data_IF_790000903584
#
_entry.id   IF_790000903584
#
_cell.length_a   1.000
_cell.length_b   1.000
_cell.length_c   1.000
_cell.angle_alpha   90.00
_cell.angle_beta   90.00
_cell.angle_gamma   90.00
#
_symmetry.space_group_name_H-M   'P 1'
#
loop_
_entity.id
_entity.type
_entity.pdbx_description
1 polymer ?
#
# COMPACT_ATOMS: atom_id res chain seq x y z
N UNK A 1 -10.31 9.04 18.22
CA UNK A 1 -9.10 8.32 17.68
C UNK A 1 -9.62 7.26 17.02
N UNK A 2 -8.96 6.94 15.17
CA UNK A 2 -9.10 6.53 14.68
C UNK A 2 -9.12 5.44 14.73
N UNK A 3 -9.44 4.43 14.95
CA UNK A 3 -9.16 2.79 15.22
C UNK A 3 -8.32 2.30 14.42
N UNK A 4 -6.74 2.04 14.04
CA UNK A 4 -6.05 1.66 13.06
C UNK A 4 -6.25 0.39 13.11
N UNK A 5 -7.21 -0.60 11.69
CA UNK A 5 -7.50 -1.75 11.90
C UNK A 5 -5.88 -2.54 11.61
N UNK A 6 -5.72 -3.36 12.55
CA UNK A 6 -4.29 -3.56 12.88
C UNK A 6 -3.77 -5.00 13.31
N UNK A 7 -3.45 -5.82 13.01
CA UNK A 7 -3.38 -7.49 13.44
C UNK A 7 -3.65 -7.93 14.96
N UNK A 8 -3.51 -7.01 15.66
CA UNK A 8 -3.65 -6.98 16.78
C UNK A 8 -4.60 -7.12 17.28
N UNK A 9 -5.82 -6.60 16.73
CA UNK A 9 -7.39 -6.89 16.64
C UNK A 9 -7.80 -8.20 16.80
N UNK A 10 -6.99 -8.99 16.02
CA UNK A 10 -7.18 -9.98 15.56
C UNK A 10 -6.54 -11.38 16.52
N UNK A 11 -5.47 -10.72 16.61
CA UNK A 11 -4.48 -11.98 17.52
C UNK A 11 -4.86 -11.76 19.60
N UNK A 12 -4.64 -10.70 19.53
CA UNK A 12 -4.93 -10.32 21.12
C UNK A 12 -6.82 -10.19 21.66
N UNK A 13 -7.08 -11.51 21.95
CA UNK A 13 -8.51 -11.25 22.51
C UNK A 13 -8.66 -11.31 24.37
N UNK A 14 -8.48 -9.75 24.32
CA UNK A 14 -8.73 -9.14 25.99
C UNK A 14 -10.33 -9.76 26.17
N UNK A 15 -11.21 -9.56 25.58
CA UNK A 15 -12.28 -9.52 25.24
C UNK A 15 -13.40 -10.61 24.41
N UNK A 16 -14.21 -10.39 24.52
CA UNK A 16 -15.62 -11.52 23.85
C UNK A 16 -15.24 -11.06 22.35
N UNK A 17 -15.86 -12.16 21.23
CA UNK A 17 -15.26 -11.84 20.12
C UNK A 17 -16.29 -11.09 19.35
N UNK A 18 -17.86 -10.72 19.84
CA UNK A 18 -18.54 -9.72 19.46
C UNK A 18 -17.89 -8.47 19.51
N UNK A 19 -16.88 -7.74 20.72
CA UNK A 19 -16.44 -6.81 20.52
C UNK A 19 -15.25 -6.48 19.68
N UNK A 20 -14.97 -7.28 19.73
CA UNK A 20 -13.75 -7.40 18.16
C UNK A 20 -14.40 -7.36 16.95
N UNK A 21 -15.15 -7.90 16.83
CA UNK A 21 -15.92 -7.96 15.33
C UNK A 21 -16.68 -6.85 15.35
N UNK A 22 -16.87 -5.85 16.33
CA UNK A 22 -17.72 -4.85 15.98
C UNK A 22 -16.22 -3.73 15.83
N UNK A 23 -15.05 -4.02 16.68
CA UNK A 23 -14.17 -2.71 16.41
C UNK A 23 -13.31 -3.00 14.76
N UNK A 24 -13.51 -4.47 14.17
CA UNK A 24 -12.85 -4.23 12.75
C UNK A 24 -13.71 -3.85 12.09
N UNK A 25 -15.29 -4.03 12.30
CA UNK A 25 -16.10 -3.61 11.20
C UNK A 25 -16.33 -1.66 11.45
N UNK A 26 -15.95 -1.27 12.58
CA UNK A 26 -16.24 0.06 12.45
C UNK A 26 -14.80 0.68 11.35
N UNK A 27 -13.35 -0.14 12.01
CA UNK A 27 -12.42 0.15 11.31
C UNK A 27 -12.56 -0.09 9.90
N UNK A 28 -13.09 -0.91 9.36
CA UNK A 28 -13.38 -1.46 7.75
C UNK A 28 -14.26 -0.21 7.26
N UNK A 29 -15.62 0.57 8.28
CA UNK A 29 -16.48 1.53 7.80
C UNK A 29 -15.73 2.62 7.52
N UNK A 30 -14.61 3.11 8.31
CA UNK A 30 -13.66 4.23 8.38
C UNK A 30 -12.84 4.15 6.83
N UNK A 31 -12.27 3.78 6.76
CA UNK A 31 -11.64 2.88 5.64
C UNK A 31 -12.57 3.37 4.39
N UNK A 32 -14.07 2.52 4.44
CA UNK A 32 -14.47 3.05 3.34
C UNK A 32 -15.15 4.23 3.13
N UNK A 33 -15.44 5.44 4.25
CA UNK A 33 -15.65 6.71 4.50
C UNK A 33 -14.67 7.55 3.79
N UNK A 34 -13.25 6.95 3.66
CA UNK A 34 -12.07 7.58 3.07
C UNK A 34 -11.82 7.57 1.77
N UNK A 35 -12.32 6.10 1.40
CA UNK A 35 -12.51 5.74 -0.33
C UNK A 35 -13.59 6.59 -1.21
N UNK A 36 -14.82 6.58 -0.31
CA UNK A 36 -15.45 7.89 -0.54
C UNK A 36 -15.41 8.93 -1.03
N UNK A 37 -14.46 9.77 -0.25
CA UNK A 37 -13.75 10.79 -0.26
C UNK A 37 -12.44 10.89 -1.23
N UNK A 38 -12.39 9.42 -2.07
CA UNK A 38 -11.41 9.71 -2.89
C UNK A 38 -9.88 9.69 -2.80
N UNK A 39 -9.99 8.89 -1.14
CA UNK A 39 -8.39 8.83 -0.27
C UNK A 39 -7.77 7.08 -0.08
N UNK A 40 -7.20 6.92 -1.53
CA UNK A 40 -6.71 5.20 -1.51
C UNK A 40 -5.77 4.99 -0.62
N UNK A 41 -4.84 5.84 -0.80
CA UNK A 41 -3.60 5.63 0.27
C UNK A 41 -3.36 6.25 1.64
N UNK A 42 -3.12 5.93 3.21
CA UNK A 42 -2.43 4.61 3.02
C UNK A 42 -3.28 3.59 2.72
N UNK A 43 -4.51 3.31 3.06
CA UNK A 43 -5.58 2.16 3.34
C UNK A 43 -5.75 1.29 2.30
N UNK A 44 -5.18 1.38 0.96
CA UNK A 44 -5.11 -0.12 0.17
C UNK A 44 -4.11 -0.55 0.47
N UNK A 45 -2.43 -0.20 0.83
CA UNK A 45 -1.65 -0.65 1.12
C UNK A 45 -1.70 -1.65 2.34
N UNK A 46 -1.76 -0.78 3.50
CA UNK A 46 -2.38 -1.29 4.85
C UNK A 46 -3.20 -2.73 4.74
N UNK A 47 -4.47 -3.01 3.71
CA UNK A 47 -5.30 -3.38 3.99
C UNK A 47 -4.57 -4.67 3.03
N UNK A 48 -4.06 -4.39 1.82
CA UNK A 48 -3.25 -5.63 1.45
C UNK A 48 -2.28 -6.50 2.43
N UNK A 49 -1.57 -5.55 2.95
CA UNK A 49 -0.30 -6.58 3.90
C UNK A 49 -0.98 -6.99 5.02
N UNK A 50 -2.25 -6.60 5.60
CA UNK A 50 -2.73 -6.98 6.79
C UNK A 50 -3.35 -8.16 6.24
N UNK A 51 -4.22 -8.64 5.12
CA UNK A 51 -5.14 -9.66 4.70
C UNK A 51 -4.04 -10.39 4.50
N UNK A 52 -2.75 -10.21 3.55
CA UNK A 52 -1.64 -11.18 3.49
C UNK A 52 -0.94 -12.07 4.70
N UNK A 53 -1.11 -11.30 5.53
CA UNK A 53 0.09 -11.76 7.17
C UNK A 53 -1.23 -12.18 7.82
N UNK A 54 -2.48 -12.22 7.75
CA UNK A 54 -3.46 -12.86 8.63
C UNK A 54 -3.88 -14.06 7.92
N UNK A 55 -3.92 -13.90 5.99
CA UNK A 55 -3.75 -15.63 5.73
C UNK A 55 -2.86 -16.26 6.17
N UNK A 56 -1.33 -15.97 6.26
CA UNK A 56 -0.41 -15.96 6.31
C UNK A 56 -0.73 -17.22 7.59
N UNK A 57 -1.14 -16.24 8.97
CA UNK A 57 -1.45 -17.10 10.26
C UNK A 57 -2.19 -17.96 10.30
N UNK A 58 -3.06 -17.75 9.59
CA UNK A 58 -4.08 -18.96 9.35
C UNK A 58 -3.71 -20.25 8.76
N UNK A 59 -3.04 -20.05 8.05
CA UNK A 59 -2.46 -21.23 7.04
C UNK A 59 -1.36 -22.07 8.09
N UNK A 60 -0.51 -21.08 8.76
CA UNK A 60 0.60 -22.05 9.81
C UNK A 60 -0.37 -22.62 11.42
N UNK A 61 -1.84 -21.84 10.97
CA UNK A 61 -2.74 -22.63 12.56
C UNK A 61 -3.21 -23.78 11.98
N UNK A 62 -3.37 -23.93 10.92
CA UNK A 62 -4.27 -24.99 10.19
C UNK A 62 -2.78 -25.86 10.28
N UNK A 63 -1.65 -25.51 9.58
CA UNK A 63 -0.43 -26.81 9.44
C UNK A 63 -0.23 -27.61 10.95
N UNK A 64 0.02 -26.35 11.77
CA UNK A 64 0.20 -27.11 13.42
C UNK A 64 -0.97 -27.87 14.11
N UNK A 65 -2.21 -27.44 13.56
CA UNK A 65 -3.55 -28.57 14.10
C UNK A 65 -3.54 -29.91 13.40
N UNK A 66 -2.85 -30.08 11.95
CA UNK A 66 -2.86 -31.12 11.43
C UNK A 66 -1.27 -32.17 11.24
N UNK A 67 -0.49 -31.10 12.02
CA UNK A 67 0.83 -32.22 12.47
C UNK A 67 1.06 -32.67 13.56
N UNK A 68 0.21 -31.71 14.36
CA UNK A 68 0.11 -31.81 16.06
C UNK A 68 -1.10 -33.95 15.94
N UNK A 69 -0.51 -34.46 16.91
CA UNK A 69 -1.29 -35.72 16.68
C UNK A 69 -2.61 -35.65 17.94
N UNK A 70 -4.00 -35.90 16.98
CA UNK A 70 -5.07 -36.00 17.82
C UNK A 70 -5.52 -36.71 18.80
N UNK A 71 -4.53 -37.54 19.47
CA UNK A 71 -5.09 -38.20 20.40
C UNK A 71 -3.51 -38.35 21.63
N UNK A 72 -3.11 -37.36 22.09
CA UNK A 72 -2.19 -37.54 23.61
C UNK A 72 -3.18 -38.48 24.43
N UNK A 73 -3.18 -40.10 24.34
CA UNK A 73 -4.12 -40.80 25.33
C UNK A 73 -3.16 -41.38 26.41
N UNK A 74 -2.54 -40.93 26.78
CA UNK A 74 -1.98 -40.97 28.06
C UNK A 74 -0.93 -39.72 28.73
N UNK A 75 -1.56 -38.82 29.45
CA UNK A 75 -0.86 -38.26 30.35
C UNK A 75 0.04 -38.82 31.28
N UNK A 76 1.02 -39.16 31.25
CA UNK A 76 2.05 -39.76 32.81
C UNK A 76 2.48 -38.73 33.58
N UNK A 77 1.47 -38.70 34.65
CA UNK A 77 1.11 -37.94 35.74
C UNK A 77 2.88 -37.88 36.46
N UNK A 78 3.69 -38.38 36.28
CA UNK A 78 5.48 -38.09 36.86
C UNK A 78 6.37 -37.29 36.53
N UNK A 79 6.20 -36.34 35.46
CA UNK A 79 7.14 -35.79 35.96
C UNK A 79 6.48 -33.99 35.08
N UNK A 80 6.00 -33.22 36.21
CA UNK A 80 5.92 -31.87 36.05
C UNK A 80 6.99 -30.94 35.34
N UNK A 81 6.79 -31.38 34.02
CA UNK A 81 7.26 -30.33 33.08
C UNK A 81 6.04 -29.78 32.34
N UNK A 82 5.46 -29.13 32.73
CA UNK A 82 3.96 -28.44 32.12
C UNK A 82 4.80 -27.62 30.96
N UNK A 83 5.20 -28.67 29.77
CA UNK A 83 5.99 -27.77 28.48
C UNK A 83 4.31 -27.17 27.98
N UNK A 84 4.17 -25.86 27.48
CA UNK A 84 3.02 -25.40 26.89
C UNK A 84 2.43 -26.39 26.04
N UNK A 85 1.30 -27.08 26.46
CA UNK A 85 1.17 -28.38 25.25
C UNK A 85 -0.42 -26.93 24.54
N UNK A 86 0.15 -27.04 23.36
CA UNK A 86 -0.77 -26.04 22.22
C UNK A 86 -1.93 -27.14 22.69
N UNK A 87 -3.09 -27.16 23.16
CA UNK A 87 -4.23 -27.72 22.91
C UNK A 87 -5.22 -26.75 22.31
N UNK A 88 -5.88 -27.88 21.21
CA UNK A 88 -6.30 -26.85 20.49
C UNK A 88 -7.89 -27.86 20.59
N UNK A 89 -8.37 -27.16 21.81
CA UNK A 89 -9.89 -27.38 22.00
C UNK A 89 -10.49 -26.31 21.77
N UNK A 90 -11.65 -26.97 20.78
CA UNK A 90 -13.08 -25.96 20.86
C UNK A 90 -13.46 -25.05 22.05
N UNK A 91 -13.45 -23.67 21.74
CA UNK A 91 -13.39 -22.94 22.94
C UNK A 91 -12.30 -22.56 23.14
N UNK A 92 -10.75 -22.86 22.77
CA UNK A 92 -9.93 -22.37 23.60
C UNK A 92 -9.96 -20.49 22.74
N UNK A 93 -8.93 -20.09 23.04
CA UNK A 93 -8.50 -18.41 22.53
C UNK A 93 -7.72 -18.61 21.45
N UNK A 94 -7.40 -19.85 21.17
CA UNK A 94 -6.72 -19.90 19.88
C UNK A 94 -7.68 -19.99 18.70
N UNK A 95 -8.62 -21.28 19.15
CA UNK A 95 -9.65 -21.66 18.00
C UNK A 95 -10.72 -19.96 17.98
N UNK A 96 -10.95 -19.36 18.71
CA UNK A 96 -11.25 -18.03 18.36
C UNK A 96 -10.54 -17.07 17.89
N UNK A 97 -9.50 -17.02 18.01
CA UNK A 97 -8.39 -16.68 16.61
C UNK A 97 -8.74 -16.94 15.44
N UNK A 98 -8.30 -18.00 15.58
CA UNK A 98 -8.83 -18.51 14.27
C UNK A 98 -10.39 -18.40 13.46
N UNK A 99 -11.41 -18.35 14.03
CA UNK A 99 -12.57 -18.07 13.81
C UNK A 99 -12.79 -16.42 13.28
N UNK A 100 -11.92 -15.74 13.93
CA UNK A 100 -11.99 -14.51 13.95
C UNK A 100 -11.45 -13.87 12.79
N UNK A 101 -10.21 -14.88 12.04
CA UNK A 101 -9.83 -14.07 11.14
C UNK A 101 -10.36 -14.80 9.63
N UNK A 102 -11.11 -16.04 10.09
CA UNK A 102 -11.78 -16.77 8.93
C UNK A 102 -12.88 -15.97 8.51
N UNK A 103 -13.67 -14.91 9.48
CA UNK A 103 -14.50 -14.37 9.43
C UNK A 103 -14.21 -12.87 9.13
N UNK A 104 -13.19 -12.17 9.34
CA UNK A 104 -12.83 -10.99 9.36
C UNK A 104 -11.87 -10.57 7.72
N UNK A 105 -11.33 -12.42 7.12
CA UNK A 105 -10.79 -12.22 6.07
C UNK A 105 -11.63 -11.74 4.44
N UNK A 106 -12.79 -12.29 4.30
CA UNK A 106 -13.39 -11.63 3.27
C UNK A 106 -14.12 -10.11 3.32
N UNK A 107 -14.24 -10.05 4.50
CA UNK A 107 -14.47 -8.23 4.64
C UNK A 107 -13.30 -7.48 4.24
N UNK A 108 -12.29 -7.89 4.63
CA UNK A 108 -10.70 -7.07 4.26
C UNK A 108 -10.92 -7.28 3.04
N UNK A 109 -10.54 -8.12 2.26
CA UNK A 109 -10.64 -8.69 0.74
C UNK A 109 -11.53 -7.91 0.14
N UNK A 110 -13.01 -7.51 0.72
CA UNK A 110 -14.21 -6.97 -0.26
C UNK A 110 -13.53 -5.67 -0.21
N UNK A 111 -13.21 -5.04 0.77
CA UNK A 111 -12.37 -3.51 0.67
C UNK A 111 -11.23 -3.30 -0.17
N UNK A 112 -10.66 -4.24 0.08
CA UNK A 112 -9.23 -4.25 -1.42
C UNK A 112 -9.88 -4.15 -2.60
N UNK A 113 -10.83 -5.02 -3.06
CA UNK A 113 -11.51 -5.20 -4.40
C UNK A 113 -12.04 -3.50 -4.51
N UNK A 114 -12.78 -2.78 -3.51
CA UNK A 114 -13.22 -1.50 -3.61
C UNK A 114 -11.96 -0.31 -3.76
N UNK A 115 -11.15 -0.43 -2.85
CA UNK A 115 -9.50 0.11 -3.17
C UNK A 115 -9.09 0.15 -4.82
N UNK A 116 -9.05 -1.45 -4.32
CA UNK A 116 -8.59 -1.32 -6.56
C UNK A 116 -9.34 -0.69 -7.41
N UNK A 117 -10.27 -1.26 -7.14
CA UNK A 117 -11.65 -0.51 -8.26
C UNK A 117 -11.19 1.02 -8.49
N UNK A 118 -11.04 1.17 -7.52
CA UNK A 118 -10.78 3.19 -7.60
C UNK A 118 -9.41 3.24 -7.95
N UNK A 119 -8.49 2.66 -7.36
CA UNK A 119 -7.23 2.82 -8.08
C UNK A 119 -6.82 2.62 -9.62
N UNK A 120 -7.53 1.25 -10.01
CA UNK A 120 -7.11 1.43 -11.60
C UNK A 120 -8.36 2.39 -12.55
N UNK A 121 -9.54 2.71 -11.87
CA UNK A 121 -9.44 4.14 -12.12
C UNK A 121 -8.82 5.12 -12.51
N UNK A 122 -8.48 5.80 -11.41
CA UNK A 122 -7.33 6.93 -11.14
C UNK A 122 -6.23 6.43 -12.11
N UNK A 123 -5.65 5.61 -11.95
CA UNK A 123 -4.78 5.16 -13.15
C UNK A 123 -4.60 5.40 -14.26
N UNK A 124 -5.83 4.86 -14.70
CA UNK A 124 -6.78 4.95 -16.47
C UNK A 124 -6.57 6.48 -16.81
N UNK A 125 -6.91 7.17 -15.93
CA UNK A 125 -7.52 8.66 -16.16
C UNK A 125 -5.85 9.31 -16.31
N UNK A 126 -5.33 9.13 -15.59
CA UNK A 126 -3.45 9.85 -15.15
C UNK A 126 -2.74 9.46 -16.36
N UNK A 127 -2.47 10.12 -17.29
CA UNK A 127 -1.88 10.17 -18.44
C UNK A 127 -0.64 9.97 -18.39
N UNK A 128 0.43 9.31 -18.96
CA UNK A 128 2.15 9.78 -18.78
C UNK A 128 2.75 9.89 -20.14
N UNK A 129 3.14 10.86 -20.44
CA UNK A 129 3.92 11.45 -21.47
C UNK A 129 5.35 11.90 -21.01
N UNK A 130 6.39 11.02 -22.37
CA UNK A 130 7.40 11.70 -22.41
C UNK A 130 7.74 13.02 -22.98
N UNK A 131 8.77 13.60 -22.09
CA UNK A 131 9.22 14.73 -22.34
C UNK A 131 10.09 15.23 -23.28
N UNK A 132 10.25 15.09 -24.58
CA UNK A 132 11.01 15.59 -25.58
C UNK A 132 12.21 13.73 -25.48
N UNK A 133 13.76 14.29 -25.63
CA UNK A 133 14.34 13.07 -25.98
C UNK A 133 14.43 12.74 -24.68
N UNK A 134 14.16 11.54 -24.29
CA UNK A 134 14.51 10.65 -23.55
C UNK A 134 16.04 9.59 -23.51
N UNK A 135 16.93 9.89 -22.65
CA UNK A 135 18.50 9.32 -22.23
C UNK A 135 18.02 7.88 -22.52
N UNK A 136 19.09 7.21 -22.77
CA UNK A 136 18.93 5.90 -22.64
C UNK A 136 19.34 5.35 -21.15
N UNK A 137 19.63 6.41 -20.46
CA UNK A 137 19.67 6.03 -18.95
C UNK A 137 18.45 6.79 -17.95
N UNK A 138 17.80 6.10 -17.58
CA UNK A 138 16.67 6.56 -17.36
C UNK A 138 16.49 6.27 -15.72
N UNK A 139 17.48 5.86 -14.67
CA UNK A 139 17.62 5.56 -13.39
C UNK A 139 17.08 6.91 -12.75
N UNK A 140 17.13 7.82 -13.17
CA UNK A 140 17.32 9.84 -12.67
C UNK A 140 16.63 10.23 -13.52
N UNK A 141 16.33 11.42 -12.92
CA UNK A 141 15.24 12.14 -13.83
C UNK A 141 14.34 13.39 -13.25
N UNK A 142 13.64 13.74 -14.15
CA UNK A 142 12.26 14.23 -13.19
C UNK A 142 10.92 14.26 -14.17
N UNK A 143 9.48 14.48 -13.10
CA UNK A 143 9.09 14.57 -13.88
C UNK A 143 7.63 15.78 -12.88
N UNK A 144 6.41 15.56 -13.89
CA UNK A 144 5.69 16.63 -13.49
C UNK A 144 4.23 16.14 -13.24
N UNK A 145 3.97 16.43 -12.15
CA UNK A 145 2.08 16.06 -11.86
C UNK A 145 1.50 17.32 -11.36
N UNK A 146 -0.02 17.28 -11.80
CA UNK A 146 -1.05 18.36 -11.53
C UNK A 146 -1.87 17.77 -10.67
N UNK A 147 -1.67 18.98 -9.63
CA UNK A 147 -2.43 18.86 -8.18
C UNK A 147 -3.86 19.84 -8.57
N UNK A 148 -4.14 19.66 -9.75
CA UNK A 148 -5.75 20.08 -9.59
C UNK A 148 -6.94 20.81 -8.59
N UNK A 149 -6.60 20.15 -7.83
CA UNK A 149 -7.35 20.96 -5.95
C UNK A 149 -6.75 21.96 -5.80
N UNK A 150 -5.45 22.01 -6.24
CA UNK A 150 -4.81 23.43 -5.84
C UNK A 150 -4.16 24.35 -6.53
N UNK A 151 -4.93 23.82 -8.27
CA UNK A 151 -4.43 24.21 -8.99
C UNK A 151 -3.03 25.10 -9.43
N UNK A 152 -2.14 23.82 -9.37
CA UNK A 152 -0.85 23.56 -9.80
C UNK A 152 0.05 22.73 -10.12
N UNK A 153 0.87 22.94 -10.92
CA UNK A 153 1.82 21.89 -11.27
C UNK A 153 3.20 21.92 -10.32
N UNK A 154 3.02 20.51 -10.04
CA UNK A 154 4.03 19.99 -9.00
C UNK A 154 5.35 19.35 -9.44
N UNK A 155 6.74 20.06 -9.52
CA UNK A 155 7.48 19.32 -9.87
C UNK A 155 8.86 18.57 -9.33
N UNK A 156 9.43 17.23 -9.73
CA UNK A 156 9.43 16.02 -8.91
C UNK A 156 11.19 15.99 -9.34
N UNK A 157 12.34 15.60 -8.44
CA UNK A 157 13.14 14.69 -9.00
C UNK A 157 12.74 13.52 -8.45
N UNK A 158 13.45 12.51 -9.38
CA UNK A 158 13.05 10.79 -9.03
C UNK A 158 14.64 10.47 -9.47
N UNK A 159 14.65 9.37 -8.62
CA UNK A 159 15.92 8.49 -8.16
C UNK A 159 15.50 6.99 -8.30
N UNK A 160 15.47 5.88 -9.19
CA UNK A 160 15.48 4.49 -8.83
C UNK A 160 17.08 3.93 -7.89
N UNK A 161 15.85 3.31 -6.54
CA UNK A 161 17.17 2.85 -6.06
C UNK A 161 16.87 1.24 -5.91
N UNK A 162 17.64 0.68 -6.33
CA UNK A 162 17.53 -1.29 -6.42
C UNK A 162 18.14 -1.67 -5.48
N UNK A 163 17.12 -2.38 -4.59
CA UNK A 163 17.73 -3.25 -3.42
C UNK A 163 17.25 -4.73 -3.59
N UNK A 164 18.79 -5.32 -2.80
CA UNK A 164 18.37 -7.04 -2.98
C UNK A 164 18.40 -7.42 -1.58
N UNK A 165 16.96 -8.02 -1.40
CA UNK A 165 17.23 -8.83 -0.48
C UNK A 165 17.41 -10.94 -0.48
N UNK A 166 17.49 -11.43 0.05
CA UNK A 166 18.26 -12.69 0.43
C UNK A 166 17.21 -13.70 -0.75
N UNK A 167 15.91 -13.27 -0.88
CA UNK A 167 15.10 -13.78 -1.76
C UNK A 167 14.66 -12.88 -3.31
N UNK A 168 14.66 -11.51 -2.98
CA UNK A 168 14.13 -10.92 -4.53
C UNK A 168 15.24 -9.53 -4.81
N UNK A 169 15.32 -8.96 -5.56
CA UNK A 169 15.62 -7.87 -6.16
C UNK A 169 14.25 -6.73 -6.23
N UNK A 170 13.97 -5.77 -5.46
CA UNK A 170 12.64 -4.93 -5.40
C UNK A 170 13.73 -3.59 -5.84
N UNK A 171 12.80 -2.88 -6.88
CA UNK A 171 13.16 -1.15 -6.92
C UNK A 171 12.60 -0.40 -6.27
N UNK A 172 12.74 0.85 -5.81
CA UNK A 172 12.19 1.71 -5.35
C UNK A 172 12.66 3.10 -6.15
N UNK A 173 10.97 3.85 -6.34
CA UNK A 173 11.20 5.43 -6.39
C UNK A 173 11.11 6.27 -5.45
N UNK A 174 12.92 6.71 -5.35
CA UNK A 174 12.87 8.01 -4.69
C UNK A 174 12.29 8.92 -5.25
N UNK A 175 11.59 10.04 -4.45
CA UNK A 175 11.24 11.26 -4.91
C UNK A 175 11.10 12.44 -4.56
N UNK A 176 12.29 13.51 -4.48
CA UNK A 176 12.60 14.40 -3.95
C UNK A 176 11.47 15.76 -4.77
N UNK A 177 10.50 16.62 -3.81
CA UNK A 177 10.00 17.93 -3.85
C UNK A 177 10.49 18.93 -4.79
N UNK A 178 11.02 19.06 -5.65
CA UNK A 178 11.74 20.99 -5.97
C UNK A 178 10.80 22.32 -5.82
N UNK A 179 9.35 22.24 -6.89
CA UNK A 179 8.60 23.35 -6.85
C UNK A 179 7.36 23.12 -7.61
N UNK A 180 6.42 23.94 -6.85
CA UNK A 180 5.43 24.02 -7.84
C UNK A 180 5.16 25.21 -8.44
N UNK A 181 4.44 25.25 -9.52
CA UNK A 181 4.28 26.30 -10.37
C UNK A 181 2.69 26.14 -10.50
N UNK A 182 2.18 27.70 -10.12
CA UNK A 182 0.77 27.96 -10.29
C UNK A 182 0.15 27.80 -12.13
N UNK A 183 -0.86 27.06 -12.04
CA UNK A 183 -1.41 27.28 -13.32
C UNK A 183 -2.12 28.71 -13.78
N UNK A 184 -1.00 29.84 -13.95
CA UNK A 184 -1.92 30.93 -14.54
C UNK A 184 -2.33 30.86 -15.86
N UNK A 185 -2.27 32.24 -16.24
CA UNK A 185 -2.94 32.25 -18.00
C UNK A 185 -1.25 32.29 -19.01
N UNK A 186 -0.51 31.71 -18.56
CA UNK A 186 0.38 31.40 -19.10
C UNK A 186 0.84 30.27 -19.20
N UNK A 187 0.35 29.00 -19.90
CA UNK A 187 0.77 27.83 -20.28
C UNK A 187 2.28 27.31 -20.45
N UNK A 188 2.89 27.20 -19.78
CA UNK A 188 4.22 26.57 -19.70
C UNK A 188 4.53 25.54 -20.62
N UNK A 189 5.37 24.79 -21.72
CA UNK A 189 5.17 23.76 -22.11
C UNK A 189 6.19 22.76 -21.44
N UNK A 190 6.00 21.48 -20.89
CA UNK A 190 6.79 20.87 -19.86
C UNK A 190 8.26 21.00 -20.73
N UNK A 191 8.14 20.99 -22.38
CA UNK A 191 9.44 21.08 -22.93
C UNK A 191 10.74 22.55 -22.03
N UNK A 192 9.30 23.42 -21.88
CA UNK A 192 10.36 24.78 -21.74
C UNK A 192 10.68 24.56 -20.07
N UNK A 193 9.81 23.70 -19.49
CA UNK A 193 10.23 23.34 -17.77
C UNK A 193 11.56 22.61 -18.09
N UNK A 194 11.49 21.24 -19.13
CA UNK A 194 12.65 20.82 -18.82
C UNK A 194 13.96 21.52 -18.94
N UNK A 195 14.06 22.03 -19.81
CA UNK A 195 14.84 23.50 -20.33
C UNK A 195 15.25 24.15 -19.19
N UNK A 196 14.55 24.61 -18.22
CA UNK A 196 14.44 25.77 -17.00
C UNK A 196 15.41 24.61 -15.55
N UNK A 197 15.10 23.41 -15.60
CA UNK A 197 15.58 22.52 -14.75
C UNK A 197 16.97 22.17 -14.89
N UNK A 198 17.38 22.01 -16.10
CA UNK A 198 18.53 21.65 -16.74
C UNK A 198 19.46 22.78 -16.67
N UNK A 199 19.10 24.30 -16.64
CA UNK A 199 20.46 25.38 -16.70
C UNK A 199 20.24 25.54 -14.97
N UNK A 200 19.09 24.98 -14.22
CA UNK A 200 19.42 25.35 -12.46
C UNK A 200 20.35 24.07 -12.46
N UNK A 201 19.93 22.68 -12.55
CA UNK A 201 20.81 21.70 -11.91
C UNK A 201 21.87 20.74 -13.22
N UNK A 202 23.04 21.58 -12.81
CA UNK A 202 24.14 21.12 -14.24
C UNK A 202 24.64 19.94 -13.89
N UNK A 203 24.29 19.24 -12.17
CA UNK A 203 24.34 17.82 -11.83
C UNK A 203 23.64 16.84 -13.28
N UNK A 204 22.79 16.91 -13.50
CA UNK A 204 21.64 16.30 -14.56
C UNK A 204 21.25 17.15 -16.04
N UNK A 205 22.40 16.93 -16.55
CA UNK A 205 22.26 17.77 -18.15
C UNK A 205 21.55 16.76 -19.00
N UNK A 206 21.52 15.54 -18.58
CA UNK A 206 19.99 14.78 -19.75
C UNK A 206 19.36 14.26 -19.03
N UNK A 207 18.60 14.67 -18.51
CA UNK A 207 17.31 13.95 -17.54
C UNK A 207 16.23 13.28 -18.67
N UNK A 208 16.05 12.17 -18.07
CA UNK A 208 14.98 11.43 -17.97
C UNK A 208 13.44 12.29 -17.81
N UNK A 209 12.58 12.66 -18.37
CA UNK A 209 11.50 13.39 -17.80
C UNK A 209 10.04 13.74 -18.44
N UNK A 210 9.64 12.96 -17.36
CA UNK A 210 7.88 13.00 -18.24
C UNK A 210 7.10 13.42 -17.56
N UNK A 211 6.13 13.83 -17.81
CA UNK A 211 4.90 14.35 -17.80
C UNK A 211 3.63 13.80 -17.31
N UNK A 212 2.71 13.96 -15.98
CA UNK A 212 1.65 13.69 -16.08
C UNK A 212 0.50 14.76 -15.98
N UNK A 213 -0.82 14.38 -16.90
CA UNK A 213 -1.71 15.01 -17.28
C UNK A 213 -3.14 14.16 -17.12
N UNK A 214 -4.09 14.96 -16.42
CA UNK A 214 -5.16 14.67 -15.66
C UNK A 214 -5.77 15.68 -15.63
N UNK A 215 -7.47 15.09 -15.35
CA UNK A 215 -8.36 15.91 -14.91
C UNK A 215 -9.30 15.84 -14.25
N UNK A 216 -8.43 14.95 -13.00
CA UNK A 216 -9.16 14.68 -11.86
C UNK A 216 -8.65 15.64 -10.88
N UNK A 217 -9.92 15.81 -9.51
CA UNK A 217 -9.11 17.23 -8.59
C UNK A 217 -9.48 16.24 -7.43
N UNK A 218 -9.31 14.99 -7.34
CA UNK A 218 -9.19 13.75 -5.82
C UNK A 218 -7.29 14.40 -5.07
N UNK A 219 -7.82 13.93 -3.87
CA UNK A 219 -6.81 14.54 -2.88
C UNK A 219 -5.46 13.98 -3.43
N UNK A 220 -4.52 14.79 -3.35
CA UNK A 220 -3.11 14.68 -4.48
C UNK A 220 -2.24 13.99 -3.42
N UNK A 221 -2.18 13.80 -1.95
CA UNK A 221 -1.04 13.10 -1.21
C UNK A 221 -2.02 11.57 -1.18
N UNK A 222 -2.97 11.34 -1.04
CA UNK A 222 -3.46 10.18 -0.65
C UNK A 222 -3.61 9.05 -1.60
N UNK A 223 -4.04 9.85 -3.01
CA UNK A 223 -4.03 9.34 -4.42
C UNK A 223 -3.55 9.61 -5.59
N UNK A 224 -3.46 11.18 -6.36
CA UNK A 224 -3.11 11.43 -7.21
C UNK A 224 -1.51 10.68 -7.43
N UNK A 225 -0.67 11.37 -6.46
CA UNK A 225 0.45 10.89 -6.08
C UNK A 225 1.13 9.53 -5.80
N UNK A 226 0.63 9.12 -5.24
CA UNK A 226 1.04 7.43 -5.32
C UNK A 226 1.01 6.75 -6.02
N UNK A 227 0.10 7.19 -6.94
CA UNK A 227 -0.73 6.30 -8.18
C UNK A 227 0.50 7.02 -9.20
N UNK A 228 0.52 7.89 -9.48
CA UNK A 228 1.54 8.37 -10.45
C UNK A 228 3.00 8.07 -10.45
N UNK A 229 2.87 8.03 -9.10
CA UNK A 229 4.59 7.28 -8.85
C UNK A 229 4.63 6.16 -8.85
N UNK A 230 3.82 4.92 -9.26
CA UNK A 230 3.21 3.56 -9.08
C UNK A 230 3.45 3.46 -11.04
N UNK A 231 2.73 4.47 -11.48
CA UNK A 231 2.57 4.36 -12.72
C UNK A 231 4.20 4.71 -13.56
N UNK A 232 4.97 5.95 -13.05
CA UNK A 232 6.23 5.98 -13.26
C UNK A 232 7.52 4.78 -13.20
N UNK A 233 7.10 4.29 -12.16
CA UNK A 233 8.09 3.17 -11.58
C UNK A 233 7.70 2.08 -13.09
N UNK A 234 6.58 1.31 -13.12
CA UNK A 234 5.70 0.86 -14.39
C UNK A 234 6.71 0.82 -15.40
N UNK A 235 6.63 2.34 -15.99
CA UNK A 235 7.22 2.57 -17.21
C UNK A 235 8.21 3.00 -17.50
N UNK A 236 9.24 2.76 -16.17
CA UNK A 236 10.53 2.48 -16.08
C UNK A 236 11.29 1.42 -15.70
N UNK A 237 10.25 0.06 -15.66
CA UNK A 237 10.89 -1.43 -15.95
C UNK A 237 10.53 -1.68 -16.86
N UNK A 238 9.76 -1.26 -18.19
CA UNK A 238 8.95 -1.76 -19.60
C UNK A 238 10.45 -1.63 -20.31
#
# INVERSE_FOLDING_TARGET
>A
MAHSLDIDLFTHLQSDIESQQYKILAGLKSISDDFQMNKIYPHLSHLVELYTTLDDILNRLRDLRDEFPKRIKKIDFVNEVIEHEVVFVDGSDLAKVEELIEWGLPLIKSKIEEGKTIYEFVNDEIKLEEVGIIPNYTDEGYFFVPDNEESKLLLYQYELTVFESSQDKYRSLKTAFLKGLEQGDAYRSPNAIKLDLIDKNKELPNPATFAFNTDLDFPFRETIFPVTKRKLLQQLYE
#
